data_IF_675087526347
#
_entry.id   IF_675087526347
#
_cell.length_a   1.000
_cell.length_b   1.000
_cell.length_c   1.000
_cell.angle_alpha   90.00
_cell.angle_beta   90.00
_cell.angle_gamma   90.00
#
_symmetry.space_group_name_H-M   'P 1'
#
loop_
_entity.id
_entity.type
_entity.pdbx_description
1 polymer ?
#
# COMPACT_ATOMS: atom_id res chain seq x y z
N UNK A 1 -5.82 -21.59 0.74
CA UNK A 1 -6.52 -20.28 -0.25
C UNK A 1 -5.33 -20.35 -1.39
N UNK A 2 -5.89 -19.55 -2.50
CA UNK A 2 -4.62 -19.33 -3.48
C UNK A 2 -3.77 -18.72 -3.41
N UNK A 3 -2.72 -19.11 -3.99
CA UNK A 3 -1.30 -17.82 -3.69
C UNK A 3 -1.76 -16.55 -4.77
N UNK A 4 -2.35 -15.59 -3.92
CA UNK A 4 -2.19 -14.76 -4.34
C UNK A 4 -1.13 -13.49 -4.53
N UNK A 5 -0.64 -14.36 -5.52
CA UNK A 5 0.79 -13.65 -5.87
C UNK A 5 0.24 -11.99 -6.49
N UNK A 6 1.82 -10.82 -6.41
CA UNK A 6 1.61 -9.69 -6.66
C UNK A 6 1.47 -10.14 -8.83
N UNK A 7 0.80 -9.16 -8.60
CA UNK A 7 0.27 -9.02 -10.39
C UNK A 7 1.12 -7.09 -11.29
N UNK A 8 1.69 -7.85 -11.97
CA UNK A 8 2.56 -7.01 -12.84
C UNK A 8 1.63 -6.01 -13.74
N UNK A 9 1.28 -4.90 -13.77
CA UNK A 9 0.20 -3.92 -14.53
C UNK A 9 0.86 -3.50 -15.89
N UNK A 10 1.72 -2.81 -15.66
CA UNK A 10 3.07 -2.24 -16.42
C UNK A 10 4.40 -2.07 -16.37
N UNK A 11 5.26 -1.79 -16.45
CA UNK A 11 6.52 -1.51 -16.94
C UNK A 11 6.77 -0.62 -15.63
N UNK A 12 5.92 -0.11 -14.64
CA UNK A 12 6.43 0.67 -13.83
C UNK A 12 5.19 0.70 -12.23
N UNK A 13 4.38 -0.48 -13.02
CA UNK A 13 3.31 -0.20 -11.86
C UNK A 13 2.82 -1.78 -11.31
N UNK A 14 2.89 -2.23 -10.08
CA UNK A 14 2.99 -3.80 -9.30
C UNK A 14 1.58 -3.60 -8.31
N UNK A 15 0.66 -4.46 -8.63
CA UNK A 15 -0.66 -4.70 -8.12
C UNK A 15 -0.36 -5.19 -7.01
N UNK A 16 -0.89 -5.14 -5.67
CA UNK A 16 -1.71 -6.12 -4.71
C UNK A 16 -2.96 -6.28 -4.45
N UNK A 17 -3.32 -7.66 -5.46
CA UNK A 17 -4.48 -7.69 -5.38
C UNK A 17 -5.52 -7.90 -3.69
N UNK A 18 -6.82 -6.86 -3.92
CA UNK A 18 -7.98 -6.62 -2.75
C UNK A 18 -7.81 -8.71 -2.11
N UNK A 19 -7.44 -9.11 -2.28
CA UNK A 19 -7.76 -10.81 -1.50
C UNK A 19 -6.58 -10.85 -0.99
N UNK A 20 -5.28 -10.42 -1.11
CA UNK A 20 -3.84 -10.72 -0.54
C UNK A 20 -3.65 -10.60 0.55
N UNK A 21 -4.20 -9.62 1.37
CA UNK A 21 -4.78 -10.12 2.68
C UNK A 21 -6.25 -10.02 3.24
N UNK A 22 -6.98 -10.89 4.13
CA UNK A 22 -8.26 -10.57 4.74
C UNK A 22 -8.42 -9.08 5.52
N UNK A 23 -10.03 -8.74 4.72
CA UNK A 23 -10.28 -7.83 4.83
C UNK A 23 -9.76 -5.98 4.27
N UNK A 24 -8.70 -6.53 3.03
CA UNK A 24 -8.66 -5.54 2.34
C UNK A 24 -9.95 -5.09 1.79
N UNK A 25 -10.25 -3.65 1.30
CA UNK A 25 -11.87 -2.70 1.26
C UNK A 25 -11.26 -2.43 0.00
N UNK A 26 -9.94 -2.64 -0.80
CA UNK A 26 -9.61 -1.95 -1.71
C UNK A 26 -7.95 -2.90 -2.66
N UNK A 27 -7.13 -2.50 -4.11
CA UNK A 27 -6.21 -2.86 -4.03
C UNK A 27 -5.19 -2.35 -3.67
N UNK A 28 -4.08 -3.09 -3.40
CA UNK A 28 -3.03 -2.37 -3.84
C UNK A 28 -1.90 -1.84 -5.06
N UNK A 29 -1.38 -0.58 -5.01
CA UNK A 29 -0.71 -0.17 -6.32
C UNK A 29 0.78 0.57 -5.95
N UNK A 30 2.15 -0.61 -6.58
CA UNK A 30 3.27 0.28 -5.79
C UNK A 30 3.79 0.21 -6.89
N UNK A 31 4.21 1.30 -7.57
CA UNK A 31 4.69 2.17 -8.42
C UNK A 31 6.38 2.24 -8.11
N UNK A 32 7.07 1.14 -9.31
CA UNK A 32 8.19 1.14 -9.39
C UNK A 32 8.87 -0.23 -10.89
N UNK A 33 9.62 -0.01 -11.35
CA UNK A 33 9.91 -0.72 -12.49
C UNK A 33 10.69 -2.12 -11.69
N UNK A 34 11.30 -2.74 -12.95
CA UNK A 34 11.77 -4.13 -13.02
C UNK A 34 13.32 -4.35 -11.80
N UNK A 35 13.73 -3.15 -11.71
CA UNK A 35 15.20 -3.15 -11.41
C UNK A 35 14.12 -2.72 -9.67
N UNK A 36 13.88 -1.84 -9.37
CA UNK A 36 13.41 -1.45 -7.55
C UNK A 36 12.61 -2.48 -7.36
N UNK A 37 11.87 -3.13 -8.49
CA UNK A 37 11.11 -4.21 -7.55
C UNK A 37 12.16 -5.40 -6.99
N UNK A 38 12.93 -5.93 -7.53
CA UNK A 38 14.34 -6.74 -6.63
C UNK A 38 15.03 -6.17 -5.35
N UNK A 39 14.41 -5.13 -4.86
CA UNK A 39 14.49 -4.06 -3.47
C UNK A 39 13.36 -4.39 -2.80
N UNK A 40 12.19 -4.86 -3.30
CA UNK A 40 11.12 -4.33 -2.16
C UNK A 40 11.23 -5.44 -1.14
N UNK A 41 10.92 -4.89 0.02
CA UNK A 41 10.75 -5.49 1.02
C UNK A 41 9.21 -6.23 1.41
N UNK A 42 9.32 -7.37 1.95
CA UNK A 42 8.25 -8.23 1.77
C UNK A 42 6.94 -6.97 3.34
N UNK A 43 7.63 -6.69 4.50
CA UNK A 43 7.00 -6.32 5.52
C UNK A 43 6.37 -4.48 4.58
N UNK A 44 7.19 -3.78 3.67
CA UNK A 44 6.69 -2.65 2.73
C UNK A 44 5.21 -3.35 2.33
N UNK A 45 5.17 -4.36 1.40
CA UNK A 45 4.51 -4.71 0.45
C UNK A 45 2.85 -4.97 1.46
N UNK A 46 3.33 -5.46 2.62
CA UNK A 46 1.92 -6.09 3.65
C UNK A 46 1.49 -4.61 4.64
N UNK A 47 2.27 -3.64 4.95
CA UNK A 47 2.07 -2.31 4.83
C UNK A 47 1.49 -1.79 3.78
N UNK A 48 1.58 -1.59 2.71
CA UNK A 48 0.41 -1.19 1.80
C UNK A 48 -1.05 -2.19 1.94
N UNK A 49 -0.66 -2.93 2.17
CA UNK A 49 -1.87 -4.03 2.47
C UNK A 49 -2.51 -3.93 3.62
N UNK A 50 -1.88 -3.55 4.45
CA UNK A 50 -2.99 -3.08 5.82
C UNK A 50 -3.36 -2.05 5.45
N UNK A 51 -3.19 -1.02 4.80
CA UNK A 51 -3.55 0.89 4.31
C UNK A 51 -5.08 0.29 3.87
N UNK A 52 -4.99 -0.43 2.63
CA UNK A 52 -5.78 -1.00 1.82
C UNK A 52 -7.13 -2.22 2.62
N UNK A 53 -6.85 -2.32 3.90
CA UNK A 53 -7.79 -2.79 5.02
C UNK A 53 -8.86 -1.42 5.72
N UNK A 54 -8.14 -0.68 5.86
CA UNK A 54 -8.65 0.39 6.97
C UNK A 54 -10.37 1.24 6.11
N UNK A 55 -10.76 1.44 6.66
CA UNK A 55 -12.14 2.10 7.25
C UNK A 55 -12.09 3.38 5.99
N UNK A 56 -13.26 3.21 4.89
CA UNK A 56 -13.59 4.69 4.11
C UNK A 56 -12.64 4.89 2.81
N UNK A 57 -11.44 4.03 2.76
CA UNK A 57 -10.13 3.71 1.72
C UNK A 57 -10.73 4.60 0.39
N UNK A 58 -10.40 5.41 -0.19
CA UNK A 58 -10.88 5.94 -1.59
C UNK A 58 -9.39 5.37 -2.10
N UNK A 59 -9.97 4.76 -3.29
CA UNK A 59 -8.80 4.63 -4.92
C UNK A 59 -8.03 3.25 -4.32
N UNK A 60 -6.88 3.13 -4.69
CA UNK A 60 -6.03 1.84 -4.02
C UNK A 60 -5.10 3.01 -2.73
N UNK A 61 -4.88 1.62 -2.23
CA UNK A 61 -3.67 2.07 -1.07
C UNK A 61 -1.77 2.04 -1.85
N UNK A 62 -1.83 3.47 -2.34
CA UNK A 62 -0.67 3.13 -2.90
C UNK A 62 0.92 3.38 -2.41
N UNK A 63 1.78 3.00 -2.97
CA UNK A 63 3.39 3.53 -2.67
C UNK A 63 4.07 3.77 -3.75
N UNK A 64 5.06 4.54 -3.01
CA UNK A 64 5.95 5.37 -4.08
C UNK A 64 6.99 4.43 -4.63
N UNK A 65 7.78 4.57 -5.95
CA UNK A 65 9.66 4.13 -5.80
C UNK A 65 10.05 4.00 -5.02
N UNK A 66 10.57 4.26 -4.14
CA UNK A 66 11.17 4.84 -2.77
C UNK A 66 10.90 3.87 -1.46
N UNK A 67 9.12 3.21 -2.15
CA UNK A 67 8.71 2.12 -0.63
C UNK A 67 9.75 1.62 0.05
N UNK A 68 9.42 1.56 1.49
CA UNK A 68 10.42 0.81 2.18
C UNK A 68 9.23 0.82 3.44
N UNK A 69 9.73 -0.22 4.82
CA UNK A 69 9.38 -0.13 5.76
C UNK A 69 9.04 1.02 6.45
N UNK A 70 7.40 1.36 7.30
CA UNK A 70 7.47 2.53 7.96
C UNK A 70 6.82 1.95 9.16
N UNK A 71 6.09 2.90 10.01
CA UNK A 71 5.51 2.72 10.93
C UNK A 71 3.91 2.33 10.83
N UNK A 72 3.80 1.25 10.77
CA UNK A 72 2.00 1.56 10.25
C UNK A 72 1.75 1.21 8.57
N UNK A 73 2.39 2.52 8.09
CA UNK A 73 2.22 2.94 6.79
C UNK A 73 3.41 2.71 6.71
N UNK A 74 3.72 2.14 5.03
CA UNK A 74 4.75 2.43 4.37
C UNK A 74 5.57 3.81 4.13
N UNK A 75 6.44 3.99 4.74
CA UNK A 75 7.34 5.15 3.95
C UNK A 75 6.98 5.55 2.57
N UNK A 76 6.78 6.80 2.36
CA UNK A 76 6.45 6.58 0.27
C UNK A 76 5.19 5.97 0.04
N UNK A 77 4.53 5.80 1.03
CA UNK A 77 2.63 5.22 1.18
C UNK A 77 1.82 6.50 1.38
N UNK A 78 0.99 6.49 -0.16
CA UNK A 78 -0.15 7.11 -0.16
C UNK A 78 -1.47 7.03 -0.34
N UNK A 79 -2.38 6.90 0.88
CA UNK A 79 -3.72 6.71 1.10
C UNK A 79 -4.84 7.92 1.05
N UNK A 80 -6.05 8.09 0.54
CA UNK A 80 -6.92 9.15 0.43
C UNK A 80 -8.05 8.17 1.52
N UNK A 81 -8.60 9.13 1.90
CA UNK A 81 -9.48 8.58 2.93
C UNK A 81 -10.83 9.64 2.75
N UNK A 82 -12.25 9.00 2.76
CA UNK A 82 -13.42 9.59 2.74
C UNK A 82 -13.74 10.85 4.00
N UNK A 83 -13.90 11.83 4.08
CA UNK A 83 -14.30 12.79 5.02
C UNK A 83 -15.13 12.17 6.13
N UNK A 84 -16.41 11.79 4.99
CA UNK A 84 -17.25 11.19 6.37
C UNK A 84 -17.53 10.20 7.07
N UNK A 85 -16.55 8.75 6.38
CA UNK A 85 -16.52 7.66 6.67
C UNK A 85 -15.25 6.86 6.94
N UNK A 86 -14.31 7.68 6.63
CA UNK A 86 -12.46 7.33 6.71
C UNK A 86 -12.45 7.34 8.26
N UNK A 87 -10.52 7.24 7.95
CA UNK A 87 -9.61 7.44 9.75
C UNK A 87 -8.64 8.71 9.44
N UNK A 88 -8.21 9.13 10.12
CA UNK A 88 -7.36 9.68 10.37
C UNK A 88 -5.86 8.80 11.18
N UNK A 89 -5.05 8.67 10.74
CA UNK A 89 -4.20 7.09 11.09
C UNK A 89 -2.78 8.64 11.43
N UNK A 90 -2.14 9.20 12.49
CA UNK A 90 -0.77 9.36 12.39
C UNK A 90 0.15 8.78 12.06
N UNK A 91 0.42 7.51 12.06
CA UNK A 91 1.38 6.59 11.43
C UNK A 91 0.98 6.78 9.99
N UNK A 92 0.08 7.04 9.31
CA UNK A 92 -0.12 7.37 7.91
C UNK A 92 0.64 8.90 7.53
N UNK A 93 0.93 9.80 8.38
CA UNK A 93 1.94 10.88 8.20
C UNK A 93 2.92 11.14 8.72
N UNK A 94 3.45 9.96 9.32
CA UNK A 94 4.89 10.15 10.03
C UNK A 94 5.10 10.33 11.35
N UNK A 95 6.26 10.51 12.30
CA UNK A 95 6.44 11.24 13.15
C UNK A 95 6.57 12.74 13.18
N UNK A 96 7.80 13.01 11.84
CA UNK A 96 8.43 14.23 11.55
C UNK A 96 7.77 14.58 11.03
N UNK A 97 6.68 15.29 11.61
CA UNK A 97 5.64 16.17 11.05
C UNK A 97 5.85 18.28 10.39
N UNK A 98 6.22 17.95 9.40
CA UNK A 98 7.17 19.24 8.77
C UNK A 98 8.05 20.27 8.94
#
# INVERSE_FOLDING_TARGET
MPDKKLRRLDDNRLEIPKGYREGMNTHGIIFLDRILEGFLETHAIDQVANVATLPGIVGPSMAMPDIHTGYGFAIGGVAAFDIKDGIVSPGGVGYDIN
#
